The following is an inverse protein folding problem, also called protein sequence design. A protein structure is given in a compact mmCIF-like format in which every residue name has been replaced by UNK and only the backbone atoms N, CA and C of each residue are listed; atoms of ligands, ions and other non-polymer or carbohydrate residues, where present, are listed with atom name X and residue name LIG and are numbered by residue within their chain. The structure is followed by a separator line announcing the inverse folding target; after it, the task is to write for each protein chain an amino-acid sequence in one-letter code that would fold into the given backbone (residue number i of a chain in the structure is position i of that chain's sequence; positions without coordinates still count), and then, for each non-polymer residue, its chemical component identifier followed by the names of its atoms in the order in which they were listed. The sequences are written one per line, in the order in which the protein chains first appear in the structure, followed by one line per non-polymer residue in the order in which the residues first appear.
data_IF_395240223739
#
_entry.id   IF_395240223739
#
_cell.length_a   1.000
_cell.length_b   1.000
_cell.length_c   1.000
_cell.angle_alpha   90.00
_cell.angle_beta   90.00
_cell.angle_gamma   90.00
#
_symmetry.space_group_name_H-M   'P 1'
#
loop_
_entity.id
_entity.type
_entity.pdbx_description
1 polymer ?
#
# COMPACT_ATOMS: atom_id res chain seq x y z
N UNK A 1 -21.79 17.64 6.07
CA UNK A 1 -20.89 17.23 7.24
C UNK A 1 -19.80 15.44 7.45
N UNK A 2 -18.83 15.88 6.86
CA UNK A 2 -18.27 14.61 6.90
C UNK A 2 -17.42 15.07 7.89
N UNK A 3 -17.44 13.71 8.75
CA UNK A 3 -15.92 14.03 10.23
C UNK A 3 -15.08 14.03 9.83
N UNK A 4 -13.80 15.22 10.36
CA UNK A 4 -12.77 15.17 10.30
C UNK A 4 -12.50 14.17 10.75
N UNK A 5 -11.99 12.64 9.44
CA UNK A 5 -11.05 11.62 9.97
C UNK A 5 -9.90 11.80 9.83
N UNK A 6 -9.31 12.32 11.15
CA UNK A 6 -7.49 12.48 10.93
C UNK A 6 -6.44 11.44 10.37
N UNK A 7 -6.92 10.11 9.81
CA UNK A 7 -6.22 9.13 10.08
C UNK A 7 -5.39 8.94 8.61
N UNK A 8 -4.27 9.41 8.58
CA UNK A 8 -3.41 9.23 7.53
C UNK A 8 -3.98 7.90 7.14
N UNK A 9 -2.84 7.52 5.73
CA UNK A 9 -3.45 6.95 4.76
C UNK A 9 -2.83 5.26 5.07
N UNK A 10 -1.82 5.14 6.02
CA UNK A 10 -1.20 3.96 6.50
C UNK A 10 -2.00 4.17 7.79
N UNK A 11 -2.78 4.39 8.58
CA UNK A 11 -3.57 4.09 9.73
C UNK A 11 -5.17 3.84 8.92
N UNK A 12 -5.57 4.32 7.76
CA UNK A 12 -6.71 3.86 7.52
C UNK A 12 -6.40 2.65 7.21
N UNK A 13 -5.05 2.19 6.68
CA UNK A 13 -5.05 0.45 6.04
C UNK A 13 -5.03 -0.29 7.08
N UNK A 14 -4.46 -0.07 8.21
CA UNK A 14 -3.71 -0.74 9.57
C UNK A 14 -5.44 -1.17 10.24
N UNK A 15 -6.20 -0.20 10.31
CA UNK A 15 -8.02 -0.57 9.97
C UNK A 15 -8.40 -1.35 9.70
N UNK A 16 -8.64 -1.00 8.20
CA UNK A 16 -8.83 -1.71 7.63
C UNK A 16 -8.46 -3.19 7.23
N UNK A 17 -7.08 -3.47 7.48
CA UNK A 17 -6.31 -4.72 7.53
C UNK A 17 -6.60 -5.71 8.60
N UNK A 18 -6.85 -4.77 9.32
CA UNK A 18 -7.07 -5.47 10.96
C UNK A 18 -8.48 -5.88 11.72
N UNK A 19 -9.50 -5.73 10.51
CA UNK A 19 -10.83 -5.75 10.70
C UNK A 19 -11.26 -7.40 9.71
N UNK A 20 -11.77 -8.70 10.27
CA UNK A 20 -11.79 -9.88 9.67
C UNK A 20 -13.14 -9.83 8.87
N UNK A 21 -14.30 -8.93 9.37
CA UNK A 21 -15.25 -8.84 8.41
C UNK A 21 -14.82 -7.99 7.64
N UNK A 22 -14.50 -6.48 7.28
CA UNK A 22 -13.71 -6.09 6.17
C UNK A 22 -13.28 -7.18 5.21
N UNK A 23 -12.14 -7.70 5.55
CA UNK A 23 -11.05 -8.92 5.09
C UNK A 23 -12.11 -9.79 4.39
N UNK A 24 -13.07 -10.36 5.06
CA UNK A 24 -14.03 -11.65 4.80
C UNK A 24 -15.25 -11.09 3.84
N UNK A 25 -16.08 -9.73 3.83
CA UNK A 25 -15.99 -9.36 3.20
C UNK A 25 -15.32 -9.05 1.66
N UNK A 26 -14.09 -8.64 1.26
CA UNK A 26 -13.42 -8.73 0.40
C UNK A 26 -12.97 -10.33 -0.05
N UNK A 27 -12.66 -11.13 0.37
CA UNK A 27 -12.36 -12.50 -0.13
C UNK A 27 -13.34 -13.65 -0.55
N UNK A 28 -14.60 -12.50 0.20
CA UNK A 28 -16.35 -13.11 -0.63
C UNK A 28 -16.00 -12.73 -2.16
N UNK A 29 -16.69 -11.65 -1.92
CA UNK A 29 -16.89 -10.82 -3.08
C UNK A 29 -15.96 -11.32 -4.35
N UNK A 30 -14.29 -11.38 -4.03
CA UNK A 30 -13.40 -11.65 -4.75
C UNK A 30 -12.93 -13.24 -5.01
N UNK A 31 -13.73 -13.64 -4.78
CA UNK A 31 -13.47 -15.11 -4.60
C UNK A 31 -12.81 -16.13 -5.79
N UNK A 32 -13.42 -15.52 -7.16
CA UNK A 32 -12.94 -16.20 -7.91
C UNK A 32 -11.65 -15.76 -8.43
N UNK A 33 -11.42 -14.20 -8.25
CA UNK A 33 -10.11 -13.89 -8.65
C UNK A 33 -8.75 -14.47 -7.70
N UNK A 34 -9.38 -14.94 -6.81
CA UNK A 34 -8.40 -14.87 -5.59
C UNK A 34 -7.89 -16.65 -5.47
N UNK A 35 -8.95 -17.41 -6.18
CA UNK A 35 -8.68 -18.95 -6.44
C UNK A 35 -8.21 -19.13 -7.51
N UNK A 36 -8.17 -18.35 -8.68
CA UNK A 36 -7.34 -17.97 -10.23
C UNK A 36 -6.49 -18.05 -9.80
N UNK A 37 -5.52 -16.99 -8.99
CA UNK A 37 -4.34 -16.50 -8.64
C UNK A 37 -3.61 -17.74 -7.62
N UNK A 38 -4.50 -17.42 -6.55
CA UNK A 38 -3.37 -17.79 -5.45
C UNK A 38 -4.19 -19.37 -4.69
N UNK A 39 -5.37 -20.39 -5.91
CA UNK A 39 -5.77 -21.53 -4.73
C UNK A 39 -6.87 -21.06 -4.52
N UNK A 40 -7.38 -22.46 -4.14
CA UNK A 40 -8.68 -22.43 -3.10
C UNK A 40 -8.24 -22.94 -1.61
N UNK A 41 -8.70 -21.90 -0.79
CA UNK A 41 -8.89 -21.74 0.82
C UNK A 41 -10.33 -21.59 1.33
N UNK A 42 -10.40 -22.11 2.45
CA UNK A 42 -11.31 -21.44 3.19
C UNK A 42 -11.40 -20.03 3.71
N UNK A 43 -12.18 -19.70 3.60
CA UNK A 43 -12.52 -17.93 3.75
C UNK A 43 -11.71 -17.72 5.13
N UNK A 44 -11.95 -18.39 6.65
CA UNK A 44 -11.57 -17.95 7.11
C UNK A 44 -9.97 -18.18 7.45
N UNK A 45 -9.02 -19.11 6.58
CA UNK A 45 -8.08 -19.21 6.82
C UNK A 45 -7.16 -18.18 5.91
N UNK A 46 -7.96 -17.94 4.77
CA UNK A 46 -7.27 -16.70 4.20
C UNK A 46 -7.66 -14.84 4.40
N UNK A 47 -8.42 -15.18 5.45
CA UNK A 47 -8.08 -13.70 6.15
C UNK A 47 -7.56 -13.67 7.25
N UNK A 48 -7.61 -15.22 8.30
CA UNK A 48 -6.26 -14.72 9.04
C UNK A 48 -5.47 -14.68 8.54
N UNK A 49 -4.41 -15.53 7.20
CA UNK A 49 -3.46 -15.18 6.63
C UNK A 49 -3.25 -13.53 6.28
N UNK A 50 -4.04 -12.56 6.09
CA UNK A 50 -4.47 -11.21 5.74
C UNK A 50 -4.02 -10.37 6.74
N UNK A 51 -4.93 -11.01 7.56
CA UNK A 51 -4.31 -10.13 9.20
C UNK A 51 -2.94 -10.00 9.48
N UNK A 52 -2.32 -11.65 9.63
CA UNK A 52 -1.22 -11.79 9.90
C UNK A 52 -0.32 -11.06 9.26
N UNK A 53 -0.38 -10.94 7.72
CA UNK A 53 0.55 -10.45 6.47
C UNK A 53 -0.20 -9.11 7.19
N UNK A 54 -1.08 -8.41 7.58
CA UNK A 54 -0.54 -7.00 8.04
C UNK A 54 -0.47 -6.66 9.35
N UNK A 55 -0.02 -7.74 10.22
CA UNK A 55 0.88 -6.87 11.49
C UNK A 55 2.07 -7.18 11.35
N UNK A 56 2.66 -8.28 10.24
CA UNK A 56 4.65 -8.50 10.18
C UNK A 56 4.56 -7.26 9.62
N UNK A 57 3.92 -6.57 8.59
CA UNK A 57 4.08 -5.33 7.61
C UNK A 57 4.21 -4.26 8.24
N UNK A 58 2.93 -3.97 9.31
CA UNK A 58 2.56 -2.81 9.71
C UNK A 58 4.35 -2.48 11.06
N UNK A 59 4.79 -4.00 11.60
CA UNK A 59 5.45 -3.95 12.38
C UNK A 59 6.93 -3.51 11.75
N UNK A 60 7.69 -3.99 10.86
CA UNK A 60 8.29 -3.92 9.49
C UNK A 60 8.51 -2.58 9.15
N UNK A 61 7.25 -2.18 8.64
CA UNK A 61 7.60 -0.35 8.34
C UNK A 61 7.52 0.41 9.46
N UNK A 62 6.96 0.31 10.95
CA UNK A 62 7.53 1.32 11.62
C UNK A 62 8.96 0.68 12.12
N UNK A 63 9.84 -0.52 12.56
CA UNK A 63 11.30 -0.65 13.07
C UNK A 63 11.88 -0.02 11.56
N UNK A 64 11.35 0.15 10.47
CA UNK A 64 11.99 0.69 9.11
C UNK A 64 12.23 1.97 9.07
N UNK A 65 11.11 2.46 9.55
CA UNK A 65 10.99 4.12 9.72
C UNK A 65 11.44 5.08 11.15
N UNK A 66 12.10 3.84 12.32
CA UNK A 66 13.11 4.59 13.04
C UNK A 66 14.54 4.59 12.40
N UNK A 67 14.72 4.18 11.64
CA UNK A 67 16.11 4.32 10.87
C UNK A 67 16.41 5.77 10.38
N UNK A 68 16.98 6.48 10.79
CA UNK A 68 16.96 8.24 9.95
C UNK A 68 18.03 8.25 8.97
N UNK A 69 18.44 6.85 8.48
CA UNK A 69 19.35 7.03 7.42
C UNK A 69 18.21 6.95 5.97
N UNK A 70 17.24 6.64 5.79
CA UNK A 70 16.35 6.39 5.03
C UNK A 70 16.44 4.89 4.12
N UNK A 71 17.80 4.21 4.89
CA UNK A 71 18.08 3.18 3.71
C UNK A 71 17.57 2.22 3.67
N UNK A 72 17.11 1.26 5.02
CA UNK A 72 16.61 0.01 5.54
C UNK A 72 14.87 0.17 4.57
N UNK A 73 14.18 1.87 4.34
CA UNK A 73 12.98 1.72 3.49
C UNK A 73 13.19 1.35 1.83
N UNK A 74 14.48 2.05 1.50
CA UNK A 74 14.73 1.76 0.33
C UNK A 74 15.07 0.77 0.15
N UNK A 75 15.23 -0.34 0.62
CA UNK A 75 15.26 -1.94 0.49
C UNK A 75 14.08 -2.55 0.68
N UNK A 76 13.02 -2.24 1.14
CA UNK A 76 12.01 -2.69 1.17
C UNK A 76 10.92 -2.08 0.17
N UNK A 77 11.09 -0.83 -0.28
CA UNK A 77 9.70 -0.47 -1.45
C UNK A 77 10.92 -0.47 -2.58
N UNK A 78 10.11 -1.04 -3.43
CA UNK A 78 10.23 -1.41 -4.73
C UNK A 78 9.76 -0.26 -6.06
N UNK A 79 10.55 -0.01 -7.08
CA UNK A 79 9.53 0.22 -8.34
C UNK A 79 8.39 0.03 -8.56
N UNK A 80 7.36 1.07 -8.83
CA UNK A 80 6.20 0.75 -8.98
C UNK A 80 6.19 -0.13 -10.40
N UNK A 81 7.38 0.38 -11.22
CA UNK A 81 7.37 0.21 -13.16
C UNK A 81 8.55 -0.66 -12.93
N UNK A 82 8.84 -1.56 -13.64
CA UNK A 82 10.05 -2.53 -13.55
C UNK A 82 11.23 -1.99 -14.14
N UNK A 83 10.73 -0.72 -15.58
CA UNK A 83 11.97 -0.52 -16.13
C UNK A 83 12.35 0.18 -15.45
N UNK A 84 12.26 0.83 -14.29
CA UNK A 84 13.24 1.52 -13.10
C UNK A 84 13.61 0.94 -12.09
N UNK A 85 13.52 -0.58 -12.23
CA UNK A 85 14.50 -1.13 -11.52
C UNK A 85 15.96 -0.68 -11.39
N UNK A 86 16.56 -0.76 -10.30
CA UNK A 86 17.92 -0.51 -10.17
C UNK A 86 17.76 1.38 -9.92
N UNK A 87 17.22 1.40 -10.12
CA UNK A 87 17.18 3.43 -10.54
C UNK A 87 16.69 4.08 -9.03
N UNK A 88 16.97 5.10 -8.18
CA UNK A 88 16.64 5.49 -7.32
C UNK A 88 16.49 7.10 -7.09
N UNK A 89 15.21 7.36 -7.50
CA UNK A 89 15.48 9.04 -7.43
C UNK A 89 14.17 9.80 -7.31
N UNK A 90 13.93 11.04 -6.62
CA UNK A 90 12.60 11.96 -6.19
C UNK A 90 11.92 11.42 -6.66
N UNK A 91 10.87 11.74 -6.05
CA UNK A 91 9.29 11.38 -6.81
C UNK A 91 9.14 10.08 -7.50
N UNK A 92 9.81 9.06 -7.23
CA UNK A 92 9.62 8.32 -7.75
C UNK A 92 8.51 7.27 -7.22
N UNK A 93 7.38 6.66 -7.59
CA UNK A 93 6.33 5.62 -7.38
C UNK A 93 7.17 4.54 -6.80
N UNK A 94 6.63 3.87 -5.59
CA UNK A 94 7.20 2.63 -5.27
C UNK A 94 6.00 2.49 -4.53
N UNK A 95 6.17 0.74 -4.81
CA UNK A 95 5.02 -0.23 -3.73
C UNK A 95 5.74 -1.15 -3.24
N UNK A 96 5.52 -1.31 -1.89
CA UNK A 96 6.26 -2.92 -0.58
C UNK A 96 4.86 -3.54 -1.10
N UNK A 97 5.60 -4.88 -0.38
CA UNK A 97 4.24 -6.05 -0.16
C UNK A 97 4.29 -6.47 0.86
N UNK A 98 3.05 -7.67 1.36
CA UNK A 98 3.35 -7.82 2.82
C UNK A 98 4.48 -9.11 3.05
N UNK A 99 4.68 -9.22 4.26
CA UNK A 99 6.22 -10.18 4.40
C UNK A 99 5.70 -11.90 4.50
N UNK A 100 4.34 -12.11 4.02
CA UNK A 100 4.11 -13.69 4.06
C UNK A 100 4.62 -14.02 2.53
N UNK A 101 4.88 -15.24 2.54
CA UNK A 101 4.68 -15.66 1.01
C UNK A 101 3.68 -15.78 0.38
N UNK A 102 3.76 -15.65 -0.76
CA UNK A 102 2.49 -15.15 -1.69
C UNK A 102 1.61 -13.88 -0.74
N UNK A 103 2.04 -13.21 -0.95
CA UNK A 103 0.98 -11.93 -0.01
C UNK A 103 0.66 -11.61 -1.29
N UNK A 104 -0.67 -11.14 -0.84
CA UNK A 104 -1.44 -10.04 -1.82
C UNK A 104 -1.84 -8.60 -1.32
N UNK A 105 -0.97 -8.34 -0.12
CA UNK A 105 -1.04 -7.06 0.54
C UNK A 105 0.23 -6.08 -0.58
N UNK A 106 -0.67 -5.25 -0.80
CA UNK A 106 0.70 -3.98 -1.52
C UNK A 106 0.72 -2.81 -0.47
N UNK A 107 1.21 -2.06 -0.22
CA UNK A 107 1.43 -1.14 0.11
C UNK A 107 2.21 0.56 -0.96
N UNK A 108 1.61 1.64 -1.16
CA UNK A 108 2.10 2.25 -2.27
C UNK A 108 2.45 3.88 -2.03
N UNK A 109 4.05 4.39 -2.41
CA UNK A 109 4.50 5.12 -1.67
C UNK A 109 5.03 6.13 -2.85
N UNK A 110 5.18 7.31 -2.41
CA UNK A 110 6.20 8.16 -3.17
C UNK A 110 7.36 8.56 -2.80
N UNK A 111 8.85 8.33 -3.33
CA UNK A 111 10.34 8.37 -2.60
C UNK A 111 10.32 10.29 -2.98
N UNK A 112 10.38 11.17 -1.41
CA UNK A 112 10.55 12.15 -1.47
C UNK A 112 11.56 12.74 -0.45
N UNK A 113 12.37 12.86 -1.51
CA UNK A 113 13.88 12.82 -0.36
C UNK A 113 14.64 11.81 0.36
N UNK A 114 14.68 11.99 1.45
CA UNK A 114 14.84 10.64 2.80
C UNK A 114 13.47 9.72 2.64
N UNK A 115 12.74 10.58 2.94
CA UNK A 115 11.33 10.34 3.37
C UNK A 115 10.58 9.94 2.11
N UNK A 116 9.78 8.55 2.55
CA UNK A 116 8.27 7.99 1.99
C UNK A 116 7.04 8.55 2.24
N UNK A 117 6.62 9.13 1.32
CA UNK A 117 4.71 9.41 1.25
C UNK A 117 4.04 8.30 1.07
N UNK A 118 3.01 7.75 2.32
CA UNK A 118 2.74 6.67 2.46
C UNK A 118 1.06 7.11 1.10
N UNK A 119 0.78 6.83 0.49
CA UNK A 119 -0.20 7.31 -0.67
C UNK A 119 -1.62 5.93 -0.52
N UNK A 120 -1.50 4.76 -0.10
CA UNK A 120 -2.27 4.08 -0.07
C UNK A 120 -2.02 2.46 0.05
N UNK A 121 -3.04 1.79 -0.35
CA UNK A 121 -2.77 0.10 -0.61
C UNK A 121 -3.65 -0.52 -1.04
N UNK A 122 -3.39 -2.00 -1.53
CA UNK A 122 -4.33 -2.88 -1.92
C UNK A 122 -4.49 -4.31 -1.34
N UNK A 123 -5.25 -5.24 -1.14
CA UNK A 123 -5.10 -6.22 -1.16
C UNK A 123 -5.36 -7.00 -2.65
N UNK A 124 -4.20 -7.07 -3.49
CA UNK A 124 -4.45 -7.14 -5.09
C UNK A 124 -4.63 -8.85 -5.23
N UNK A 125 -5.36 -8.98 -5.34
CA UNK A 125 -5.89 -10.55 -6.09
C UNK A 125 -5.85 -10.65 -7.26
N UNK A 126 -5.30 -10.06 -8.27
CA UNK A 126 -5.13 -10.54 -9.94
C UNK A 126 -3.54 -10.25 -10.08
N UNK A 127 -3.77 -10.49 -11.16
CA UNK A 127 -2.29 -10.57 -12.06
C UNK A 127 -2.04 -9.54 -12.04
N UNK A 128 -2.98 -8.51 -12.65
CA UNK A 128 -2.71 -7.27 -13.51
C UNK A 128 -3.50 -6.21 -12.75
N UNK A 129 -3.14 -4.96 -12.71
CA UNK A 129 -3.63 -3.45 -11.77
C UNK A 129 -4.68 -2.93 -12.76
N UNK A 130 -4.61 -3.10 -14.09
CA UNK A 130 -5.64 -3.07 -14.75
C UNK A 130 -7.40 -3.96 -15.02
N UNK A 131 -7.14 -4.44 -14.03
CA UNK A 131 -8.36 -5.41 -13.78
C UNK A 131 -9.50 -5.10 -13.18
N UNK A 132 -9.42 -4.19 -12.29
CA UNK A 132 -10.40 -3.91 -11.08
C UNK A 132 -10.31 -2.05 -11.03
N UNK A 133 -11.73 -1.76 -10.34
CA UNK A 133 -11.12 -0.84 -10.07
C UNK A 133 -10.63 -0.37 -9.01
N UNK A 134 -10.14 -0.74 -7.69
CA UNK A 134 -9.88 -0.49 -6.59
C UNK A 134 -8.35 -0.35 -6.95
N UNK A 135 -7.54 -0.72 -7.76
CA UNK A 135 -6.34 -0.49 -8.29
C UNK A 135 -5.76 0.45 -9.31
N UNK A 136 -6.94 0.72 -9.80
CA UNK A 136 -6.82 1.98 -10.57
C UNK A 136 -7.19 2.80 -9.92
N UNK A 137 -7.60 2.92 -8.58
CA UNK A 137 -7.85 4.16 -7.43
C UNK A 137 -6.52 4.16 -6.77
N UNK A 138 -5.91 3.78 -6.46
CA UNK A 138 -4.13 3.24 -5.64
C UNK A 138 -3.89 4.66 -6.94
N UNK A 139 -3.41 3.75 -7.81
CA UNK A 139 -2.60 4.18 -8.93
C UNK A 139 -3.07 5.45 -9.68
N UNK A 140 -4.17 6.46 -9.48
CA UNK A 140 -4.51 7.59 -9.16
C UNK A 140 -4.49 8.52 -8.13
N UNK A 141 -4.57 8.15 -6.85
CA UNK A 141 -4.07 8.44 -5.90
C UNK A 141 -2.15 8.74 -6.25
N UNK A 142 -1.57 7.64 -5.81
CA UNK A 142 -0.07 7.98 -6.60
C UNK A 142 0.56 8.85 -7.69
N UNK A 143 -0.61 9.25 -8.28
CA UNK A 143 -0.31 10.02 -9.41
C UNK A 143 -0.63 11.97 -8.93
N UNK A 144 -1.97 11.66 -7.91
CA UNK A 144 -2.06 13.20 -7.79
C UNK A 144 -1.42 13.40 -6.43
N UNK A 145 -0.73 12.52 -5.64
CA UNK A 145 0.25 12.81 -4.75
C UNK A 145 1.92 13.32 -5.42
N UNK A 146 2.23 12.60 -5.99
CA UNK A 146 3.49 12.62 -7.08
C UNK A 146 3.19 14.36 -7.57
N UNK A 147 2.21 14.24 -8.25
CA UNK A 147 1.99 15.68 -9.13
C UNK A 147 1.82 16.58 -7.90
N UNK A 148 0.93 16.55 -6.85
CA UNK A 148 0.88 17.25 -5.57
C UNK A 148 2.57 18.28 -4.85
N UNK A 149 3.23 16.89 -4.47
CA UNK A 149 4.57 17.07 -4.35
C UNK A 149 5.46 18.00 -5.08
N UNK A 150 5.59 17.73 -6.68
CA UNK A 150 5.94 18.15 -7.35
C UNK A 150 5.85 19.73 -7.50
N UNK A 151 4.59 19.65 -7.51
CA UNK A 151 4.08 21.07 -7.27
C UNK A 151 4.15 22.31 -6.31
N UNK A 152 4.08 21.35 -5.05
CA UNK A 152 3.70 22.60 -3.86
C UNK A 152 5.38 21.32 -2.77
N UNK A 153 6.19 20.91 -3.01
CA UNK A 153 6.98 20.57 -2.36
C UNK A 153 7.70 21.23 -1.58
N UNK A 154 8.04 22.05 -2.10
CA UNK A 154 8.94 23.36 -1.36
C UNK A 154 8.44 24.13 -0.54
N UNK A 155 7.35 24.31 -0.24
CA UNK A 155 6.42 24.56 0.72
C UNK A 155 5.41 24.15 1.66
N UNK A 156 5.30 22.80 1.31
CA UNK A 156 4.35 21.96 1.95
C UNK A 156 4.87 22.15 3.54
N UNK A 157 4.39 22.48 4.38
CA UNK A 157 4.10 21.53 5.58
C UNK A 157 2.53 21.13 4.74
N UNK A 158 2.88 19.22 5.89
CA UNK A 158 2.11 18.41 5.17
C UNK A 158 0.67 18.95 5.08
N UNK A 159 -0.09 18.98 4.34
CA UNK A 159 -0.94 19.38 3.84
C UNK A 159 -1.99 18.19 3.32
N UNK A 160 -3.12 17.76 4.16
CA UNK A 160 -3.48 16.40 3.75
C UNK A 160 -4.39 16.53 2.41
N UNK A 161 -4.04 15.66 1.69
CA UNK A 161 -4.87 15.44 0.37
C UNK A 161 -5.81 14.60 0.39
N UNK A 162 -7.28 15.04 1.11
CA UNK A 162 -8.27 14.45 0.59
C UNK A 162 -9.04 14.33 -0.92
N UNK A 163 -9.34 12.88 -1.18
CA UNK A 163 -9.53 12.84 -2.03
C UNK A 163 -10.55 11.47 -2.21
#
# INVERSE_FOLDING_TARGET
MYEDNDFDALEILQEQWSDPEELRKIFNQFKKDYEAFYGRAKISLIVEKAIKDADLLFEKLFELSGDESGKNLSEFFKPLYNKEAGNLFDLQQLKGYGMLWNSFLRIYAIRYGKSYVITGGAIKLTEKMNDRSHTKTELYKLNLVRDYLKEFGKEAEFVFLDI
#
